data_IF_163859105587
#
_entry.id   IF_163859105587
#
_cell.length_a   1.000
_cell.length_b   1.000
_cell.length_c   1.000
_cell.angle_alpha   90.00
_cell.angle_beta   90.00
_cell.angle_gamma   90.00
#
_symmetry.space_group_name_H-M   'P 1'
#
loop_
_entity.id
_entity.type
_entity.pdbx_description
1 polymer ?
#
# COMPACT_ATOMS: atom_id res chain seq x y z
N UNK A 1 35.38 -12.61 60.54
CA UNK A 1 35.12 -13.56 60.17
C UNK A 1 33.79 -13.40 59.22
N UNK A 2 32.61 -12.00 59.79
CA UNK A 2 31.23 -12.05 59.25
C UNK A 2 31.45 -11.52 57.63
N UNK A 3 32.01 -10.77 57.17
CA UNK A 3 32.12 -10.31 56.26
C UNK A 3 32.17 -10.36 54.76
N UNK A 4 33.37 -12.14 55.28
CA UNK A 4 32.92 -13.22 53.34
C UNK A 4 31.49 -13.22 53.10
N UNK A 5 30.91 -13.91 54.32
CA UNK A 5 29.71 -14.85 54.34
C UNK A 5 28.69 -13.25 53.30
N UNK A 6 28.70 -12.35 53.61
CA UNK A 6 27.65 -11.17 52.46
C UNK A 6 28.23 -11.30 51.57
N UNK A 7 29.52 -11.29 51.14
CA UNK A 7 29.70 -11.29 49.27
C UNK A 7 29.12 -11.93 48.67
N UNK A 8 29.58 -13.45 49.44
CA UNK A 8 28.71 -14.74 48.71
C UNK A 8 26.77 -14.53 48.39
N UNK A 9 26.29 -14.17 49.49
CA UNK A 9 25.17 -13.76 49.23
C UNK A 9 24.41 -12.85 48.42
N UNK A 10 25.39 -11.70 47.96
CA UNK A 10 24.96 -10.72 46.93
C UNK A 10 25.16 -11.40 45.71
N UNK A 11 25.90 -12.48 44.89
CA UNK A 11 26.08 -13.43 44.18
C UNK A 11 24.92 -14.15 43.66
N UNK A 12 24.32 -15.13 44.41
CA UNK A 12 23.33 -15.78 44.63
C UNK A 12 22.06 -14.70 44.13
N UNK A 13 22.14 -13.54 44.21
CA UNK A 13 21.01 -12.33 44.03
C UNK A 13 21.25 -11.79 42.10
N UNK A 14 22.07 -12.54 41.54
CA UNK A 14 21.99 -12.09 40.11
C UNK A 14 20.30 -12.69 39.19
N UNK A 15 19.96 -11.54 39.14
CA UNK A 15 18.39 -11.07 38.46
C UNK A 15 18.48 -12.10 37.25
N UNK A 16 17.97 -12.77 36.63
CA UNK A 16 17.58 -13.54 35.55
C UNK A 16 17.56 -12.46 34.29
N UNK A 17 18.45 -12.23 33.56
CA UNK A 17 18.33 -11.18 33.00
C UNK A 17 18.41 -11.86 31.51
N UNK A 18 17.64 -11.16 30.01
CA UNK A 18 17.60 -11.39 29.02
C UNK A 18 18.84 -11.81 28.29
N UNK A 19 19.06 -13.13 27.16
CA UNK A 19 19.93 -13.81 26.87
C UNK A 19 19.98 -13.20 25.29
N UNK A 20 21.43 -12.69 24.79
CA UNK A 20 21.51 -12.64 23.87
C UNK A 20 20.65 -13.56 22.57
N UNK A 21 21.11 -15.27 22.94
CA UNK A 21 20.68 -16.33 22.36
C UNK A 21 19.04 -16.44 22.53
N UNK A 22 18.20 -15.48 23.59
CA UNK A 22 16.71 -15.71 23.36
C UNK A 22 16.48 -14.34 22.74
N UNK A 23 17.28 -13.35 22.15
CA UNK A 23 17.00 -12.59 21.35
C UNK A 23 16.83 -12.82 19.72
N UNK A 24 18.13 -13.68 19.56
CA UNK A 24 18.01 -13.83 18.26
C UNK A 24 17.50 -15.60 17.64
N UNK A 25 16.87 -16.48 19.01
CA UNK A 25 16.09 -17.48 18.40
C UNK A 25 14.73 -16.57 18.23
N UNK A 26 13.93 -15.11 18.90
CA UNK A 26 12.99 -14.46 18.58
C UNK A 26 13.48 -13.84 17.31
N UNK A 27 14.09 -13.35 16.63
CA UNK A 27 14.22 -13.09 15.88
C UNK A 27 14.14 -13.78 14.66
N UNK A 28 14.77 -14.63 14.70
CA UNK A 28 14.51 -15.79 13.48
C UNK A 28 13.27 -16.63 13.67
N UNK A 29 12.14 -16.68 14.58
CA UNK A 29 11.26 -16.99 14.54
C UNK A 29 10.36 -15.93 13.47
N UNK A 30 10.60 -14.38 14.27
CA UNK A 30 9.93 -13.46 13.42
C UNK A 30 10.22 -13.60 12.11
N UNK A 31 11.15 -13.91 11.34
CA UNK A 31 11.97 -13.92 10.00
C UNK A 31 10.86 -15.07 9.11
N UNK A 32 10.89 -16.03 9.73
CA UNK A 32 10.24 -17.19 9.50
C UNK A 32 8.47 -16.57 9.09
N UNK A 33 7.80 -16.39 10.46
CA UNK A 33 6.57 -15.79 10.00
C UNK A 33 6.63 -14.93 9.25
N UNK A 34 7.57 -13.97 8.92
CA UNK A 34 7.53 -12.46 7.52
C UNK A 34 7.92 -13.54 6.31
N UNK A 35 8.29 -14.32 6.85
CA UNK A 35 8.25 -14.67 4.77
C UNK A 35 7.08 -15.41 4.30
N UNK A 36 6.01 -16.03 5.04
CA UNK A 36 5.03 -16.55 4.75
C UNK A 36 4.16 -15.45 4.57
N UNK A 37 3.94 -14.06 5.39
CA UNK A 37 3.57 -13.05 5.54
C UNK A 37 3.35 -12.09 4.38
N UNK A 38 4.20 -11.88 3.96
CA UNK A 38 5.04 -10.80 3.22
C UNK A 38 4.34 -11.44 1.73
N UNK A 39 4.76 -12.51 0.86
CA UNK A 39 4.35 -12.74 -0.36
C UNK A 39 2.32 -12.54 -0.27
N UNK A 40 1.48 -13.30 0.70
CA UNK A 40 0.31 -12.70 0.73
C UNK A 40 0.00 -11.25 1.27
N UNK A 41 0.43 -10.36 1.73
CA UNK A 41 0.20 -9.02 2.08
C UNK A 41 0.41 -8.49 0.85
N UNK A 42 1.80 -8.51 -0.11
CA UNK A 42 1.99 -8.08 -1.73
C UNK A 42 0.82 -8.67 -2.55
N UNK A 43 0.15 -9.46 -2.68
CA UNK A 43 -0.57 -10.19 -3.11
C UNK A 43 -2.02 -9.49 -3.18
N UNK A 44 -2.11 -9.25 -1.65
CA UNK A 44 -3.93 -8.27 -1.28
C UNK A 44 -3.37 -7.04 -1.73
N UNK A 45 -1.93 -6.38 -1.80
CA UNK A 45 -2.19 -5.04 -2.21
C UNK A 45 -1.81 -4.91 -3.41
N UNK A 46 -1.37 -5.96 -4.34
CA UNK A 46 -1.74 -5.87 -5.80
C UNK A 46 -3.17 -5.93 -6.34
N UNK A 47 -3.98 -6.79 -5.18
CA UNK A 47 -5.40 -6.96 -5.64
C UNK A 47 -5.95 -5.66 -5.55
N UNK A 48 -5.81 -5.00 -3.83
CA UNK A 48 -6.33 -3.29 -4.19
C UNK A 48 -6.12 -2.33 -5.01
N UNK A 49 -4.41 -2.56 -5.42
CA UNK A 49 -4.44 -1.55 -6.66
C UNK A 49 -5.34 -1.98 -7.93
N UNK A 50 -4.93 -3.40 -7.87
CA UNK A 50 -6.41 -3.70 -9.47
C UNK A 50 -7.77 -2.92 -9.24
N UNK A 51 -8.35 -3.41 -8.05
CA UNK A 51 -9.74 -2.52 -7.75
C UNK A 51 -9.55 -1.58 -7.71
N UNK A 52 -8.73 -0.35 -7.20
CA UNK A 52 -8.96 0.71 -7.32
C UNK A 52 -8.75 1.60 -8.76
N UNK A 53 -8.07 0.71 -9.59
CA UNK A 53 -7.74 0.96 -11.00
C UNK A 53 -9.18 0.90 -11.62
N UNK A 54 -9.85 -0.35 -11.73
CA UNK A 54 -11.50 -0.63 -12.27
C UNK A 54 -12.23 0.67 -11.53
N UNK A 55 -11.93 1.22 -9.94
CA UNK A 55 -12.69 1.55 -10.12
C UNK A 55 -12.60 3.30 -10.71
N UNK A 56 -11.46 3.60 -11.04
CA UNK A 56 -11.08 4.40 -11.44
C UNK A 56 -11.37 4.60 -12.67
N UNK A 57 -11.79 3.78 -13.66
CA UNK A 57 -12.13 3.11 -15.17
C UNK A 57 -13.75 4.10 -14.91
N UNK A 58 -14.31 3.25 -14.38
CA UNK A 58 -15.41 3.97 -13.67
C UNK A 58 -15.73 5.23 -13.31
N UNK A 59 -15.23 6.28 -13.02
CA UNK A 59 -15.04 7.15 -12.46
C UNK A 59 -14.87 8.18 -13.86
N UNK A 60 -13.70 7.97 -14.54
CA UNK A 60 -13.29 8.76 -15.60
C UNK A 60 -14.09 8.17 -16.97
N UNK A 61 -14.59 7.47 -16.79
CA UNK A 61 -16.14 6.94 -17.71
C UNK A 61 -17.50 7.66 -17.84
N UNK A 62 -17.79 7.77 -16.18
CA UNK A 62 -18.83 8.57 -16.11
C UNK A 62 -18.35 10.32 -16.29
N UNK A 63 -17.25 10.81 -15.93
CA UNK A 63 -16.58 12.07 -16.58
C UNK A 63 -16.47 12.41 -18.04
N UNK A 64 -16.29 11.16 -18.93
CA UNK A 64 -17.10 10.92 -20.36
C UNK A 64 -17.81 11.40 -21.03
N UNK A 65 -18.80 10.43 -20.15
CA UNK A 65 -20.62 10.56 -20.75
C UNK A 65 -20.63 11.58 -20.07
N UNK A 66 -20.48 12.47 -18.80
CA UNK A 66 -21.13 14.00 -18.38
C UNK A 66 -20.43 14.96 -19.97
N UNK A 67 -19.27 15.19 -20.22
CA UNK A 67 -18.56 15.89 -21.13
C UNK A 67 -19.36 15.71 -22.48
N UNK A 68 -20.02 14.66 -22.84
CA UNK A 68 -20.23 13.83 -24.19
C UNK A 68 -22.04 14.52 -23.83
N UNK A 69 -22.78 14.11 -22.77
CA UNK A 69 -24.11 15.38 -22.90
C UNK A 69 -24.14 16.57 -22.73
N UNK A 70 -22.70 17.31 -22.05
CA UNK A 70 -22.83 19.04 -21.98
C UNK A 70 -22.30 19.46 -23.49
N UNK A 71 -21.36 18.26 -24.32
CA UNK A 71 -20.79 18.78 -25.46
C UNK A 71 -21.43 18.56 -27.09
N UNK A 72 -22.06 17.50 -26.99
CA UNK A 72 -22.80 16.53 -27.93
C UNK A 72 -21.70 16.41 -28.78
N UNK A 73 -20.48 15.75 -28.23
CA UNK A 73 -19.26 15.62 -28.82
C UNK A 73 -18.61 14.15 -28.55
N UNK A 74 -18.27 13.03 -29.15
CA UNK A 74 -18.08 11.66 -28.76
C UNK A 74 -16.56 11.73 -28.82
N UNK A 75 -15.86 13.12 -28.93
CA UNK A 75 -14.34 12.36 -29.37
C UNK A 75 -13.43 12.78 -27.99
N UNK A 76 -13.50 12.09 -26.98
CA UNK A 76 -13.42 12.64 -25.47
C UNK A 76 -11.80 12.60 -25.37
N UNK A 77 -11.16 13.37 -24.95
CA UNK A 77 -9.83 13.24 -24.56
C UNK A 77 -9.57 13.83 -23.46
N UNK A 78 -8.47 13.25 -22.62
CA UNK A 78 -7.85 14.10 -21.23
C UNK A 78 -7.66 15.28 -21.51
N UNK A 79 -7.10 16.03 -22.74
CA UNK A 79 -6.75 17.68 -22.79
C UNK A 79 -8.22 18.15 -22.21
N UNK A 80 -9.38 17.74 -23.06
CA UNK A 80 -10.46 18.21 -22.55
C UNK A 80 -11.01 18.31 -21.61
N UNK A 81 -11.19 17.05 -20.93
CA UNK A 81 -11.42 16.65 -19.33
C UNK A 81 -10.67 17.79 -18.50
N UNK A 82 -9.36 17.69 -18.70
CA UNK A 82 -8.76 18.75 -17.79
C UNK A 82 -9.14 20.32 -17.98
N UNK A 83 -8.98 20.94 -19.38
CA UNK A 83 -9.60 22.04 -19.31
C UNK A 83 -11.25 22.66 -19.25
N UNK A 84 -11.89 21.60 -19.23
CA UNK A 84 -13.06 21.89 -19.13
C UNK A 84 -13.56 21.35 -17.23
N UNK A 85 -12.39 20.83 -16.63
CA UNK A 85 -12.40 20.82 -15.12
C UNK A 85 -13.26 19.25 -14.77
N UNK A 86 -13.58 18.67 -16.16
CA UNK A 86 -14.40 17.01 -15.39
C UNK A 86 -13.10 16.56 -14.64
N UNK A 87 -12.00 16.56 -15.23
CA UNK A 87 -10.84 15.94 -14.33
C UNK A 87 -9.81 16.80 -14.34
N UNK A 88 -8.72 16.23 -12.60
CA UNK A 88 -8.08 16.97 -12.16
C UNK A 88 -6.91 16.04 -13.08
N UNK A 89 -5.50 16.79 -12.87
CA UNK A 89 -4.22 16.84 -13.05
C UNK A 89 -3.64 15.60 -12.27
N UNK A 90 -3.79 15.44 -11.08
CA UNK A 90 -3.64 14.48 -10.35
C UNK A 90 -4.14 13.41 -10.55
N UNK A 91 -5.79 13.22 -10.81
CA UNK A 91 -6.54 11.85 -11.53
C UNK A 91 -5.88 11.71 -12.76
N UNK A 92 -5.64 12.73 -13.66
CA UNK A 92 -5.19 11.92 -15.03
C UNK A 92 -3.61 11.27 -14.95
N UNK A 93 -2.99 12.12 -14.24
CA UNK A 93 -1.34 11.17 -13.70
C UNK A 93 -1.42 10.08 -13.27
N UNK A 94 -2.30 9.66 -12.40
CA UNK A 94 -2.87 8.43 -11.84
C UNK A 94 -3.79 7.40 -12.15
N UNK A 95 -4.40 8.18 -14.07
CA UNK A 95 -5.25 7.24 -14.54
C UNK A 95 -4.09 6.89 -15.48
N UNK A 96 -2.95 7.25 -16.10
CA UNK A 96 -1.94 7.47 -16.70
C UNK A 96 -0.76 6.32 -16.16
N UNK A 97 -0.56 6.44 -14.69
CA UNK A 97 -0.26 5.32 -13.92
C UNK A 97 -0.50 4.21 -13.85
N UNK A 98 -1.96 4.01 -14.32
CA UNK A 98 -2.83 2.72 -14.19
C UNK A 98 -3.10 2.24 -15.32
N UNK A 99 -2.25 2.80 -16.54
CA UNK A 99 -2.82 2.58 -17.65
C UNK A 99 -3.80 2.88 -18.64
N UNK A 100 -4.63 3.93 -18.07
CA UNK A 100 -6.17 4.07 -18.18
C UNK A 100 -6.08 4.52 -19.77
N UNK A 101 -6.50 4.36 -20.77
CA UNK A 101 -7.02 5.14 -22.20
C UNK A 101 -8.63 5.34 -22.39
N UNK A 102 -8.56 6.48 -23.17
CA UNK A 102 -9.97 6.35 -23.29
C UNK A 102 -9.98 6.38 -25.18
N UNK A 103 -10.71 6.03 -25.23
CA UNK A 103 -11.16 5.62 -26.74
C UNK A 103 -12.35 6.49 -27.17
N UNK A 104 -12.35 7.38 -27.96
CA UNK A 104 -14.15 7.93 -27.97
C UNK A 104 -14.42 8.01 -26.42
N UNK A 105 -15.75 7.51 -26.73
CA UNK A 105 -16.80 7.40 -25.75
C UNK A 105 -16.33 6.18 -24.80
N UNK A 106 -15.49 5.64 -24.81
CA UNK A 106 -15.31 4.00 -23.88
C UNK A 106 -14.04 4.56 -23.14
N UNK A 107 -13.89 3.94 -21.80
CA UNK A 107 -12.52 4.19 -21.23
C UNK A 107 -12.15 2.33 -20.33
N UNK A 108 -11.20 2.16 -20.62
CA UNK A 108 -10.34 0.95 -20.68
C UNK A 108 -9.04 1.28 -19.98
N UNK A 109 -8.74 0.10 -19.27
CA UNK A 109 -7.27 -0.55 -18.85
C UNK A 109 -6.57 -0.96 -19.67
#
# INVERSE_FOLDING_TARGET
MKKIRNVFKRIKNKKQSFTLIEMAIVLFIISLLMLLILPNLNNQRKKAENTQAEAMVSVIQTQVDLYENDNDDKNVTYSELLSKKYLTEKQIKKAQEFGIKINGSNVSK
#
